data_IF_013637420992
#
_entry.id   IF_013637420992
#
_cell.length_a   1.000
_cell.length_b   1.000
_cell.length_c   1.000
_cell.angle_alpha   90.00
_cell.angle_beta   90.00
_cell.angle_gamma   90.00
#
_symmetry.space_group_name_H-M   'P 1'
#
loop_
_entity.id
_entity.type
_entity.pdbx_description
1 polymer ?
#
# COMPACT_ATOMS: atom_id res chain seq x y z
N UNK A 1 -0.25 14.78 -9.31
CA UNK A 1 -0.26 14.22 -8.16
C UNK A 1 0.94 14.60 -7.13
N UNK A 2 0.66 14.41 -5.71
CA UNK A 2 1.25 14.72 -4.67
C UNK A 2 1.31 13.48 -4.18
N UNK A 3 3.33 13.12 -4.47
CA UNK A 3 4.06 12.38 -4.01
C UNK A 3 4.13 12.48 -2.60
N UNK A 4 3.69 11.90 -1.29
CA UNK A 4 4.11 11.78 0.17
C UNK A 4 5.45 11.55 -0.35
N UNK A 5 6.44 12.39 0.54
CA UNK A 5 8.14 12.55 0.73
C UNK A 5 8.78 11.09 -0.01
N UNK A 6 8.97 10.74 -0.53
CA UNK A 6 9.71 9.06 -0.91
C UNK A 6 10.71 8.14 -0.39
N UNK A 7 11.49 9.08 1.15
CA UNK A 7 12.24 9.03 1.75
C UNK A 7 11.78 7.97 2.94
N UNK A 8 11.62 6.87 2.21
CA UNK A 8 12.44 5.63 3.23
C UNK A 8 13.71 5.87 4.07
N UNK A 9 14.59 6.54 3.54
CA UNK A 9 15.75 6.56 3.86
C UNK A 9 15.74 7.28 5.15
N UNK A 10 14.65 8.18 5.40
CA UNK A 10 14.69 9.04 6.74
C UNK A 10 14.09 8.79 8.16
N UNK A 11 13.48 7.39 8.09
CA UNK A 11 13.14 6.55 9.55
C UNK A 11 12.30 7.46 10.10
N UNK A 12 12.53 7.74 11.37
CA UNK A 12 11.43 8.80 12.37
C UNK A 12 10.96 10.11 11.87
N UNK A 13 12.18 10.72 10.82
CA UNK A 13 12.05 11.55 10.38
C UNK A 13 10.61 12.00 8.90
N UNK A 14 11.14 10.83 8.53
CA UNK A 14 10.19 10.75 7.03
C UNK A 14 8.65 10.53 7.68
N UNK A 15 8.34 9.57 9.13
CA UNK A 15 7.13 9.65 9.40
C UNK A 15 6.46 10.67 9.99
N UNK A 16 7.19 11.94 10.29
CA UNK A 16 6.64 12.86 11.08
C UNK A 16 6.43 14.07 9.78
N UNK A 17 6.64 14.00 9.11
CA UNK A 17 6.65 14.79 7.55
C UNK A 17 5.17 14.32 7.05
N UNK A 18 5.43 12.74 6.90
CA UNK A 18 4.09 11.96 6.23
C UNK A 18 2.72 12.20 7.27
N UNK A 19 2.88 12.25 8.42
CA UNK A 19 1.54 12.33 9.61
C UNK A 19 1.29 14.15 9.44
N UNK A 20 1.91 15.14 9.02
CA UNK A 20 1.78 16.45 8.65
C UNK A 20 1.11 16.48 7.65
N UNK A 21 1.59 15.84 6.47
CA UNK A 21 1.26 15.87 4.63
C UNK A 21 -0.11 15.13 4.89
N UNK A 22 -0.67 14.23 5.71
CA UNK A 22 -1.92 13.46 5.86
C UNK A 22 -2.69 14.34 6.79
N UNK A 23 -2.52 15.13 7.50
CA UNK A 23 -3.32 16.08 8.82
C UNK A 23 -3.94 17.14 7.48
N UNK A 24 -2.98 17.42 6.79
CA UNK A 24 -3.65 18.60 5.84
C UNK A 24 -4.46 18.15 5.18
N UNK A 25 -4.20 17.12 4.06
CA UNK A 25 -4.69 16.63 3.61
C UNK A 25 -6.11 16.00 4.20
N UNK A 26 -6.38 15.36 5.24
CA UNK A 26 -7.35 15.46 6.29
C UNK A 26 -8.35 16.68 6.60
N UNK A 27 -7.34 17.42 6.39
CA UNK A 27 -7.85 18.95 6.61
C UNK A 27 -8.55 19.66 5.55
N UNK A 28 -7.78 19.76 4.36
CA UNK A 28 -8.74 20.09 2.85
C UNK A 28 -9.56 19.23 2.78
N UNK A 29 -9.59 17.99 2.47
CA UNK A 29 -10.67 16.81 2.77
C UNK A 29 -11.98 16.87 3.61
N UNK A 30 -11.69 17.66 4.89
CA UNK A 30 -13.41 18.17 5.69
C UNK A 30 -14.42 18.13 4.61
N UNK A 31 -14.04 19.68 4.09
CA UNK A 31 -14.68 19.66 3.11
C UNK A 31 -15.47 19.28 2.20
N UNK A 32 -15.50 18.04 2.13
CA UNK A 32 -16.02 16.79 1.19
C UNK A 32 -17.02 15.92 2.03
N UNK A 33 -16.73 16.11 3.17
CA UNK A 33 -17.72 14.96 4.44
C UNK A 33 -18.74 15.36 3.97
N UNK A 34 -19.13 13.93 4.27
CA UNK A 34 -21.15 13.61 3.86
C UNK A 34 -20.71 13.05 1.85
N UNK A 35 -20.09 13.55 1.54
CA UNK A 35 -20.11 12.75 -0.03
C UNK A 35 -19.16 11.79 -0.26
N UNK A 36 -19.65 11.20 -1.60
CA UNK A 36 -18.70 10.06 -2.24
C UNK A 36 -17.34 10.90 -2.49
N UNK A 37 -16.35 10.33 -1.65
CA UNK A 37 -14.46 11.14 -2.18
C UNK A 37 -13.76 9.59 -1.85
N UNK A 38 -12.83 9.85 -2.45
CA UNK A 38 -11.60 8.76 -2.43
C UNK A 38 -10.11 10.18 -2.09
N UNK A 39 -9.17 9.02 -1.07
CA UNK A 39 -7.98 9.37 -1.22
C UNK A 39 -6.89 7.89 -1.15
N UNK A 40 -6.22 8.34 -2.35
CA UNK A 40 -5.41 7.12 -3.06
C UNK A 40 -4.10 7.60 -3.31
N UNK A 41 -3.39 6.45 -3.11
CA UNK A 41 -1.84 6.64 -3.85
C UNK A 41 -0.88 5.63 -2.62
N UNK A 42 0.81 5.86 -3.03
CA UNK A 42 1.49 5.53 -2.24
C UNK A 42 1.94 6.41 -0.47
N UNK A 43 1.39 5.84 0.13
CA UNK A 43 1.68 6.31 1.43
C UNK A 43 2.88 6.55 2.47
N UNK A 44 4.04 4.97 1.27
CA UNK A 44 5.24 4.95 2.39
C UNK A 44 5.20 4.74 3.33
N UNK A 45 4.48 3.97 3.70
CA UNK A 45 3.83 3.35 5.24
C UNK A 45 3.01 2.45 5.53
N UNK A 46 2.75 1.25 6.42
CA UNK A 46 2.33 0.69 6.81
C UNK A 46 0.76 0.75 7.32
N UNK A 47 0.08 0.04 7.49
CA UNK A 47 -1.06 0.41 8.42
C UNK A 47 -0.84 -0.49 10.19
N UNK A 48 -1.51 -0.25 10.90
CA UNK A 48 -1.46 -0.78 12.30
C UNK A 48 -2.36 -1.81 11.76
N UNK A 49 -1.17 -3.19 12.33
CA UNK A 49 -1.08 -4.41 12.32
C UNK A 49 -1.19 -5.14 10.60
N UNK A 50 -0.62 -4.50 9.54
CA UNK A 50 -0.17 -4.67 8.84
C UNK A 50 0.83 -5.71 8.83
N UNK A 51 1.47 -6.87 8.43
CA UNK A 51 3.02 -7.62 7.88
C UNK A 51 4.09 -6.63 7.34
N UNK A 52 4.64 -7.45 7.56
CA UNK A 52 6.00 -6.63 7.01
C UNK A 52 6.90 -8.18 6.86
N UNK A 53 7.34 -8.21 5.57
CA UNK A 53 8.51 -9.23 5.00
C UNK A 53 9.66 -8.85 4.66
N UNK A 54 10.67 -8.32 5.79
CA UNK A 54 11.62 -7.53 5.88
C UNK A 54 12.55 -7.79 5.15
N UNK A 55 12.46 -9.52 5.74
CA UNK A 55 13.39 -10.60 5.16
C UNK A 55 13.72 -11.12 3.07
N UNK A 56 12.24 -10.89 2.98
CA UNK A 56 11.97 -11.01 1.65
C UNK A 56 12.42 -9.60 0.72
N UNK A 57 12.14 -8.44 1.29
CA UNK A 57 12.51 -7.72 0.63
C UNK A 57 14.48 -7.47 0.83
N UNK A 58 14.91 -7.82 1.78
CA UNK A 58 16.33 -8.15 1.69
C UNK A 58 17.50 -8.70 0.86
N UNK A 59 16.45 -10.31 0.66
CA UNK A 59 16.80 -11.31 -0.31
C UNK A 59 16.41 -10.83 -1.63
N UNK A 60 15.44 -9.87 -2.39
CA UNK A 60 15.89 -8.99 -3.02
C UNK A 60 16.67 -8.59 -3.41
N UNK A 61 16.98 -7.85 -2.89
CA UNK A 61 18.41 -6.39 -2.35
C UNK A 61 19.67 -7.16 -2.64
N UNK A 62 19.80 -8.67 -1.69
CA UNK A 62 21.20 -8.67 -2.14
C UNK A 62 21.25 -9.82 -3.35
N UNK A 63 19.90 -10.50 -3.93
CA UNK A 63 20.21 -10.86 -5.41
C UNK A 63 20.88 -9.38 -6.56
N UNK A 64 20.16 -8.49 -6.34
CA UNK A 64 20.11 -7.27 -7.31
C UNK A 64 21.41 -6.80 -7.08
N UNK A 65 22.06 -6.80 -5.88
CA UNK A 65 23.39 -6.71 -6.10
C UNK A 65 24.36 -7.65 -6.12
N UNK A 66 23.83 -8.84 -6.00
CA UNK A 66 25.20 -10.14 -6.96
C UNK A 66 24.72 -9.74 -7.89
N UNK A 67 23.49 -9.36 -8.88
CA UNK A 67 23.60 -9.46 -10.30
C UNK A 67 24.32 -8.38 -11.06
N UNK A 68 24.48 -7.40 -10.14
CA UNK A 68 25.07 -6.04 -10.23
C UNK A 68 26.54 -6.29 -9.87
N UNK A 69 27.38 -6.83 -9.15
CA UNK A 69 28.52 -7.75 -9.29
C UNK A 69 29.21 -8.18 -10.52
N UNK A 70 28.36 -8.96 -11.04
CA UNK A 70 28.49 -9.53 -12.59
C UNK A 70 28.21 -8.97 -13.79
N UNK A 71 27.18 -7.66 -13.58
CA UNK A 71 27.64 -6.58 -15.05
C UNK A 71 26.66 -5.16 -14.45
N UNK A 72 28.15 -4.58 -13.99
CA UNK A 72 27.93 -3.01 -13.96
C UNK A 72 27.02 -2.11 -14.56
N UNK A 73 26.69 -2.40 -15.98
CA UNK A 73 26.41 -1.49 -16.79
C UNK A 73 24.88 -1.38 -17.17
N UNK A 74 24.25 -2.80 -16.56
CA UNK A 74 22.71 -3.80 -16.83
C UNK A 74 21.73 -2.68 -15.88
N UNK A 75 22.30 -2.44 -15.04
CA UNK A 75 21.18 -1.79 -13.30
C UNK A 75 21.92 -0.27 -13.09
N UNK A 76 21.87 0.54 -13.53
CA UNK A 76 21.92 2.27 -13.02
C UNK A 76 20.64 2.39 -12.65
N UNK A 77 20.43 2.99 -11.50
CA UNK A 77 18.98 2.75 -10.97
C UNK A 77 18.41 2.22 -9.88
N UNK A 78 19.21 0.77 -9.60
CA UNK A 78 18.46 0.16 -9.06
C UNK A 78 18.94 0.08 -7.33
N UNK A 79 17.92 -0.27 -6.12
CA UNK A 79 18.43 -0.04 -4.67
C UNK A 79 19.76 -1.24 -4.60
N UNK A 80 20.50 -0.94 -4.15
CA UNK A 80 21.36 -2.09 -3.55
C UNK A 80 21.61 -1.67 -2.27
N UNK A 81 22.74 -2.55 -1.24
CA UNK A 81 22.71 -3.11 0.12
C UNK A 81 23.23 -1.51 0.66
N UNK A 82 24.06 -0.77 0.27
CA UNK A 82 24.86 0.47 0.24
C UNK A 82 24.19 1.42 0.28
N UNK A 83 22.88 1.67 -0.68
CA UNK A 83 21.87 2.46 -0.47
C UNK A 83 20.67 2.27 0.60
N UNK A 84 20.43 1.29 0.66
CA UNK A 84 19.39 1.08 1.98
C UNK A 84 20.19 1.09 3.44
N UNK A 85 21.33 0.89 3.47
CA UNK A 85 22.07 1.05 4.63
C UNK A 85 23.22 2.20 4.62
N UNK A 86 23.14 2.75 5.87
CA UNK A 86 23.75 4.26 5.92
C UNK A 86 25.28 3.96 5.96
N UNK A 87 26.27 4.56 5.97
CA UNK A 87 27.56 4.26 5.77
C UNK A 87 28.05 3.68 7.05
N UNK A 88 27.39 4.59 8.30
CA UNK A 88 28.26 4.03 9.54
C UNK A 88 27.35 2.17 9.45
N UNK A 89 26.66 1.75 9.08
CA UNK A 89 26.28 0.50 9.60
C UNK A 89 25.88 -1.03 8.83
N UNK A 90 27.42 0.14 7.57
CA UNK A 90 27.63 -0.47 6.46
C UNK A 90 28.72 -2.20 7.19
N UNK A 91 29.26 -2.16 7.82
CA UNK A 91 29.73 -3.14 8.52
C UNK A 91 29.05 -4.41 9.12
N UNK A 92 27.57 -4.24 9.06
CA UNK A 92 26.35 -4.98 9.10
C UNK A 92 26.20 -5.86 7.73
N UNK A 93 26.96 -5.16 6.77
CA UNK A 93 26.63 -6.02 5.26
C UNK A 93 26.85 -7.75 5.40
N UNK A 94 27.60 -8.11 5.92
CA UNK A 94 28.23 -9.52 6.03
C UNK A 94 26.96 -10.75 6.10
N UNK A 95 26.21 -9.70 7.64
CA UNK A 95 25.43 -11.04 8.42
C UNK A 95 24.07 -10.15 7.70
N UNK A 96 23.71 -9.27 7.21
CA UNK A 96 22.75 -8.85 6.59
C UNK A 96 22.24 -10.08 4.83
N UNK A 97 23.64 -9.88 4.97
CA UNK A 97 24.06 -10.88 3.69
C UNK A 97 23.23 -12.63 3.97
N UNK A 98 23.51 -12.56 4.93
CA UNK A 98 23.90 -13.98 5.68
C UNK A 98 21.89 -14.31 6.42
N UNK A 99 21.12 -13.43 6.06
CA UNK A 99 20.02 -13.41 7.06
C UNK A 99 18.86 -14.73 6.00
N UNK A 100 18.55 -13.97 4.74
CA UNK A 100 18.09 -14.80 3.53
C UNK A 100 18.25 -16.40 3.61
N UNK A 101 19.48 -16.91 3.90
CA UNK A 101 20.12 -18.11 4.42
C UNK A 101 19.76 -18.92 5.42
N UNK A 102 19.16 -17.94 5.99
CA UNK A 102 18.60 -18.57 7.54
C UNK A 102 16.73 -18.30 8.11
N UNK A 103 16.34 -19.46 8.23
CA UNK A 103 14.47 -19.31 8.36
C UNK A 103 15.26 -18.34 9.74
N UNK A 104 15.68 -18.67 10.63
CA UNK A 104 15.31 -18.38 12.18
C UNK A 104 16.00 -16.73 11.87
N UNK A 105 16.65 -16.36 11.32
CA UNK A 105 17.15 -14.94 11.03
C UNK A 105 16.16 -14.10 10.52
N UNK A 106 15.31 -14.68 9.27
CA UNK A 106 14.35 -14.05 8.16
C UNK A 106 13.72 -13.60 9.43
N UNK A 107 12.71 -14.57 10.47
CA UNK A 107 11.57 -14.52 11.26
C UNK A 107 12.11 -13.58 12.23
N UNK A 108 13.44 -13.28 12.87
CA UNK A 108 13.67 -12.06 14.07
C UNK A 108 13.69 -10.88 13.10
N UNK A 109 14.63 -10.59 11.87
CA UNK A 109 15.09 -9.50 11.10
C UNK A 109 13.64 -8.91 10.90
N UNK A 110 12.13 -9.99 9.99
CA UNK A 110 11.15 -9.60 9.82
C UNK A 110 10.22 -8.78 11.14
N UNK A 111 10.06 -9.93 12.20
CA UNK A 111 10.07 -8.92 13.69
C UNK A 111 10.77 -7.96 14.04
N UNK A 112 12.08 -7.81 14.01
CA UNK A 112 12.26 -6.55 14.52
C UNK A 112 12.13 -5.25 13.92
N UNK A 113 11.99 -5.32 11.96
CA UNK A 113 11.51 -4.43 11.40
C UNK A 113 10.38 -4.07 11.29
N UNK A 114 9.60 -4.60 11.51
CA UNK A 114 7.50 -4.74 12.23
C UNK A 114 8.16 -3.49 13.02
N UNK A 115 8.65 -3.34 14.07
CA UNK A 115 8.41 -2.56 15.30
C UNK A 115 8.86 -1.10 14.75
N UNK A 116 9.83 -1.05 14.05
CA UNK A 116 10.60 0.33 13.52
C UNK A 116 9.53 0.41 12.28
N UNK A 117 8.98 -0.38 11.44
CA UNK A 117 8.01 0.30 10.56
C UNK A 117 7.00 1.39 10.52
N UNK A 118 7.17 2.77 9.80
CA UNK A 118 6.13 3.63 10.08
C UNK A 118 4.70 3.63 10.00
N UNK A 119 4.02 3.26 10.96
CA UNK A 119 2.46 3.40 10.81
C UNK A 119 1.44 4.53 11.05
N UNK A 120 2.08 5.64 11.19
CA UNK A 120 1.43 6.59 12.12
C UNK A 120 0.38 7.54 11.29
N UNK A 121 0.72 7.57 9.96
CA UNK A 121 -0.26 8.15 8.92
C UNK A 121 -1.20 7.85 8.62
N UNK A 122 -1.34 6.08 8.14
CA UNK A 122 -2.43 5.59 8.43
C UNK A 122 -3.53 5.10 9.44
N UNK A 123 -3.27 5.44 10.42
CA UNK A 123 -3.75 5.39 11.33
C UNK A 123 -4.83 7.11 11.87
N UNK A 124 -3.75 7.71 11.22
CA UNK A 124 -4.99 9.12 11.34
C UNK A 124 -5.91 9.34 10.07
N UNK A 125 -5.69 8.09 9.06
CA UNK A 125 -6.50 8.53 7.79
C UNK A 125 -7.56 7.48 9.01
N UNK A 126 -7.63 6.36 8.88
CA UNK A 126 -8.65 5.87 9.96
C UNK A 126 -9.19 6.33 11.24
N UNK A 127 -8.23 7.07 11.99
CA UNK A 127 -9.00 7.94 12.63
C UNK A 127 -10.29 8.94 12.50
N UNK A 128 -9.78 9.23 11.28
CA UNK A 128 -10.63 10.51 10.42
C UNK A 128 -11.62 9.35 9.81
N UNK A 129 -11.89 8.35 9.84
CA UNK A 129 -12.95 7.90 9.35
C UNK A 129 -12.99 7.26 8.02
N UNK A 130 -12.24 7.14 7.57
CA UNK A 130 -11.82 7.01 5.97
C UNK A 130 -11.84 5.16 5.97
N UNK A 131 -12.21 4.71 5.00
CA UNK A 131 -11.77 2.97 5.11
C UNK A 131 -10.91 3.06 4.45
N UNK A 132 -9.93 1.61 4.71
CA UNK A 132 -9.28 1.50 3.51
C UNK A 132 -9.76 0.05 2.95
N UNK A 133 -9.61 0.28 1.29
CA UNK A 133 -10.68 -0.28 0.80
C UNK A 133 -10.07 -1.94 0.65
N UNK A 134 -8.79 -2.14 0.49
CA UNK A 134 -8.12 -3.20 0.26
C UNK A 134 -8.80 -4.05 1.69
N UNK A 135 -8.03 -4.02 2.74
CA UNK A 135 -8.48 -4.73 3.97
C UNK A 135 -10.09 -4.77 4.40
N UNK A 136 -11.04 -3.93 3.79
CA UNK A 136 -12.28 -4.01 4.12
C UNK A 136 -12.86 -5.39 3.26
N UNK A 137 -12.16 -5.42 1.80
CA UNK A 137 -12.37 -7.05 1.24
C UNK A 137 -11.54 -7.48 1.26
N UNK A 138 -10.27 -7.73 1.86
CA UNK A 138 -9.75 -8.99 2.13
C UNK A 138 -8.69 -8.76 3.53
N UNK A 139 -10.12 -9.18 4.29
CA UNK A 139 -9.59 -9.06 6.04
C UNK A 139 -8.47 -9.48 6.46
N UNK A 140 -7.49 -10.98 5.93
CA UNK A 140 -6.72 -11.73 6.03
C UNK A 140 -5.94 -11.98 5.04
N UNK A 141 -5.64 -10.98 4.00
CA UNK A 141 -4.65 -10.95 2.58
C UNK A 141 -3.64 -9.97 3.35
N UNK A 142 -2.71 -10.37 2.80
CA UNK A 142 -1.33 -9.35 3.30
C UNK A 142 -1.00 -8.27 2.07
N UNK A 143 -1.85 -8.36 1.10
CA UNK A 143 -1.95 -7.35 0.08
C UNK A 143 -0.55 -6.47 -0.12
N UNK A 144 0.25 -7.09 -0.33
CA UNK A 144 1.75 -6.52 -0.85
C UNK A 144 1.72 -5.79 -1.77
N UNK A 145 2.18 -5.25 -1.76
CA UNK A 145 2.48 -3.77 -3.64
C UNK A 145 3.78 -3.62 -3.83
N UNK A 146 4.48 -3.63 -2.77
CA UNK A 146 6.01 -3.50 -2.99
C UNK A 146 7.11 -4.17 -2.28
N UNK A 147 8.42 -4.33 -2.84
CA UNK A 147 8.35 -4.18 -4.17
C UNK A 147 7.80 -5.23 -5.18
N UNK A 148 7.21 -4.49 -6.60
CA UNK A 148 6.82 -5.50 -7.47
C UNK A 148 7.22 -7.09 -7.61
N UNK A 149 8.39 -7.55 -7.89
CA UNK A 149 9.16 -8.33 -7.96
C UNK A 149 9.24 -9.57 -6.92
N UNK A 150 8.84 -8.69 -5.51
CA UNK A 150 9.29 -9.75 -4.58
C UNK A 150 8.46 -9.19 -3.43
N UNK A 151 7.06 -8.51 -3.58
CA UNK A 151 6.11 -8.22 -2.87
C UNK A 151 6.59 -8.50 -1.11
N UNK A 152 6.58 -7.31 -0.67
CA UNK A 152 6.86 -7.67 1.06
C UNK A 152 6.08 -6.62 1.69
N UNK A 153 6.07 -5.34 1.57
CA UNK A 153 4.88 -4.16 2.41
C UNK A 153 3.88 -4.41 1.32
N UNK A 154 3.05 -3.61 2.17
CA UNK A 154 1.65 -3.05 1.74
C UNK A 154 1.77 -1.45 1.90
N UNK A 155 2.50 -0.60 1.14
CA UNK A 155 2.45 0.58 1.00
C UNK A 155 1.36 1.94 0.52
N UNK A 156 1.04 1.23 -0.60
CA UNK A 156 -0.13 1.40 -1.63
C UNK A 156 -1.96 2.08 -1.29
N UNK A 157 -2.37 2.37 -0.81
CA UNK A 157 -3.36 2.41 -0.71
C UNK A 157 -4.70 3.14 -1.93
N UNK A 158 -6.13 2.56 -1.33
CA UNK A 158 -7.06 3.26 -2.10
C UNK A 158 -7.93 3.60 -0.76
N UNK A 159 -8.15 4.40 -0.15
CA UNK A 159 -8.94 4.94 1.13
C UNK A 159 -10.65 5.46 0.49
N UNK A 160 -11.70 5.15 0.88
CA UNK A 160 -12.87 5.64 0.64
C UNK A 160 -13.74 6.28 1.72
N UNK A 161 -14.10 7.57 1.71
CA UNK A 161 -15.10 7.78 2.32
C UNK A 161 -16.50 6.83 2.76
N UNK A 162 -16.85 7.06 4.43
CA UNK A 162 -17.92 5.75 4.41
C UNK A 162 -19.05 5.92 3.88
N UNK A 163 -19.54 7.46 2.95
CA UNK A 163 -20.65 7.16 1.77
C UNK A 163 -20.07 6.35 0.60
N UNK A 164 -18.98 6.14 -0.25
CA UNK A 164 -18.41 5.54 -1.10
C UNK A 164 -18.33 4.08 -0.76
N UNK A 165 -17.83 3.75 0.60
CA UNK A 165 -17.11 2.84 0.72
C UNK A 165 -18.39 1.26 0.84
N UNK A 166 -19.67 2.13 1.09
CA UNK A 166 -20.90 1.16 0.94
C UNK A 166 -21.38 0.94 -0.48
N UNK A 167 -20.18 1.01 -1.68
CA UNK A 167 -20.68 0.84 -3.07
C UNK A 167 -19.47 -0.18 -3.10
N UNK A 168 -18.08 -0.28 -2.44
CA UNK A 168 -17.22 -1.13 -2.87
C UNK A 168 -17.61 -2.69 -2.94
N UNK A 169 -17.19 -2.66 -4.48
CA UNK A 169 -17.55 -4.26 -4.64
C UNK A 169 -16.34 -4.88 -4.65
N UNK A 170 -14.94 -4.73 -5.26
CA UNK A 170 -13.84 -5.41 -5.26
C UNK A 170 -12.49 -4.54 -4.70
N UNK A 171 -11.58 -4.77 -4.66
CA UNK A 171 -10.28 -4.29 -4.05
C UNK A 171 -9.40 -5.58 -4.32
N UNK A 172 -8.12 -4.81 -5.10
CA UNK A 172 -7.54 -6.44 -5.18
C UNK A 172 -5.76 -5.63 -5.86
N UNK A 173 -4.87 -6.43 -5.55
CA UNK A 173 -3.04 -5.81 -6.13
C UNK A 173 -3.39 -6.56 -7.27
N UNK A 174 -3.19 -5.72 -8.52
CA UNK A 174 -3.01 -6.36 -9.61
C UNK A 174 -1.58 -6.80 -10.12
N UNK A 175 -1.01 -8.14 -10.03
CA UNK A 175 0.34 -8.38 -10.19
C UNK A 175 0.62 -8.72 -11.82
N UNK A 176 -0.46 -8.77 -13.03
CA UNK A 176 -0.39 -8.62 -14.29
C UNK A 176 -2.12 -8.18 -14.84
N UNK A 177 -1.68 -7.24 -15.61
CA UNK A 177 -2.66 -6.78 -16.89
C UNK A 177 -2.12 -6.91 -18.17
N UNK A 178 -2.78 -7.46 -19.22
CA UNK A 178 -3.04 -7.24 -20.45
C UNK A 178 -1.88 -8.01 -21.18
N UNK A 179 -1.33 -9.11 -20.51
CA UNK A 179 -0.19 -9.37 -21.11
C UNK A 179 1.35 -9.01 -20.27
N UNK A 180 1.25 -8.03 -19.66
CA UNK A 180 2.45 -7.21 -19.01
C UNK A 180 2.44 -7.24 -17.37
N UNK A 181 3.50 -7.97 -16.85
CA UNK A 181 3.55 -8.44 -15.74
C UNK A 181 4.23 -6.93 -15.12
N UNK A 182 3.28 -6.45 -13.45
CA UNK A 182 3.34 -5.30 -12.67
C UNK A 182 4.86 -4.77 -12.67
N UNK A 183 6.16 -5.91 -12.41
CA UNK A 183 7.44 -5.89 -11.94
C UNK A 183 7.83 -5.16 -13.57
N UNK A 184 7.44 -5.66 -14.98
CA UNK A 184 8.22 -4.61 -15.89
C UNK A 184 7.40 -3.32 -16.14
N UNK A 185 5.99 -3.16 -15.21
CA UNK A 185 5.86 -1.43 -15.27
C UNK A 185 6.17 -0.56 -14.29
N UNK A 186 6.57 -0.99 -13.03
CA UNK A 186 6.89 -0.27 -12.07
C UNK A 186 7.10 -1.59 -10.99
N UNK A 187 8.26 -0.70 -10.19
CA UNK A 187 8.59 -1.01 -9.06
C UNK A 187 7.49 -1.19 -8.00
N UNK A 188 5.92 -1.43 -7.97
CA UNK A 188 4.98 -1.03 -7.17
C UNK A 188 4.06 -1.53 -8.08
N UNK A 189 3.31 -2.67 -7.25
CA UNK A 189 1.95 -3.19 -7.76
C UNK A 189 1.03 -2.37 -7.67
N UNK A 190 -0.26 -2.01 -8.88
CA UNK A 190 -1.31 -1.79 -8.81
C UNK A 190 -2.01 -2.02 -7.90
N UNK A 191 -2.83 -1.06 -7.16
CA UNK A 191 -3.91 -1.25 -6.35
C UNK A 191 -5.45 -0.95 -7.36
N UNK A 192 -6.36 -1.63 -7.13
CA UNK A 192 -7.26 -1.73 -8.03
C UNK A 192 -8.57 -1.59 -7.50
N UNK A 193 -9.99 -0.63 -7.20
CA UNK A 193 -10.78 -1.14 -6.53
C UNK A 193 -12.40 -0.58 -7.37
N UNK A 194 -13.03 -1.46 -7.16
CA UNK A 194 -14.12 -1.12 -7.88
C UNK A 194 -15.24 -0.75 -7.01
N UNK A 195 -15.71 0.29 -7.46
CA UNK A 195 -17.51 0.45 -7.03
C UNK A 195 -18.38 0.70 -7.99
N UNK A 196 -19.14 -0.38 -7.13
CA UNK A 196 -20.82 -0.58 -8.10
C UNK A 196 -21.87 0.55 -7.89
N UNK A 197 -22.60 0.97 -8.38
CA UNK A 197 -24.44 1.80 -8.01
C UNK A 197 -24.50 1.39 -7.25
N UNK A 198 -25.21 2.33 -6.12
CA UNK A 198 -26.18 2.41 -4.58
C UNK A 198 -27.53 1.68 -5.81
N UNK A 199 -27.99 0.49 -4.94
CA UNK A 199 -29.11 0.27 -5.48
C UNK A 199 -30.17 0.90 -4.32
N UNK A 200 -30.80 2.37 -4.89
CA UNK A 200 -31.88 3.02 -4.26
C UNK A 200 -32.89 2.26 -3.74
N UNK A 201 -33.06 2.42 -2.45
CA UNK A 201 -34.60 1.83 -1.97
C UNK A 201 -35.50 1.94 -3.11
N UNK A 202 -35.47 0.40 -3.41
CA UNK A 202 -37.04 0.20 -3.98
C UNK A 202 -37.96 0.79 -3.78
N UNK A 203 -38.48 1.91 -4.35
CA UNK A 203 -39.77 2.89 -4.60
C UNK A 203 -40.39 1.55 -4.98
N UNK A 204 -41.24 0.53 -3.96
CA UNK A 204 -42.42 0.11 -4.33
C UNK A 204 -43.37 0.50 -5.12
N UNK A 205 -43.46 0.80 -6.60
CA UNK A 205 -44.79 1.32 -7.11
C UNK A 205 -45.76 0.25 -6.66
N UNK A 206 -46.32 1.11 -6.06
CA UNK A 206 -48.07 0.53 -5.54
C UNK A 206 -48.91 0.14 -6.97
N UNK A 207 -49.52 -1.15 -7.20
CA UNK A 207 -49.88 -1.71 -7.88
C UNK A 207 -51.72 -0.82 -7.61
N UNK A 208 -51.53 0.50 -8.01
CA UNK A 208 -53.35 1.14 -7.79
C UNK A 208 -52.84 1.78 -8.60
N UNK A 209 -53.74 1.76 -10.05
CA UNK A 209 -54.54 2.66 -11.38
C UNK A 209 -54.33 1.87 -12.74
N UNK A 210 -54.51 0.73 -12.43
CA UNK A 210 -54.62 0.12 -13.94
C UNK A 210 -56.21 -0.03 -14.04
N UNK A 211 -56.91 0.77 -13.47
CA UNK A 211 -58.54 -0.05 -13.83
C UNK A 211 -59.16 1.68 -13.74
N UNK A 212 -58.61 2.52 -14.69
CA UNK A 212 -59.36 3.90 -15.17
C UNK A 212 -59.64 3.96 -16.23
N UNK A 213 -59.58 2.46 -17.39
CA UNK A 213 -59.56 2.64 -18.89
C UNK A 213 -60.29 1.53 -19.47
N UNK A 214 -61.78 1.51 -18.82
CA UNK A 214 -62.87 0.87 -19.75
C UNK A 214 -64.48 1.12 -18.71
N UNK A 215 -64.35 2.58 -20.04
CA UNK A 215 -66.12 2.39 -20.32
C UNK A 215 -66.00 3.55 -21.42
#
# INVERSE_FOLDING_TARGET
MTHLSAAFNKGWAGDAIRRREVRELIRIMAAKRGTPHLIMGDFNSLAPGDAFQASALLRHIVQVDRRRQQNPAALVGQPHLDFVVPRPLRFLNPLLRAIPDSRLLCTLFDWAASLYAPRGCISLLRSAGYVDCFRLKNPHSDGFSCPSDAPAGRIDYIFASPELAQCLSTCTILAEGEGVRGEEASDHLPVVAEFGGMVGEKTVLKNEDVEEARI
#
